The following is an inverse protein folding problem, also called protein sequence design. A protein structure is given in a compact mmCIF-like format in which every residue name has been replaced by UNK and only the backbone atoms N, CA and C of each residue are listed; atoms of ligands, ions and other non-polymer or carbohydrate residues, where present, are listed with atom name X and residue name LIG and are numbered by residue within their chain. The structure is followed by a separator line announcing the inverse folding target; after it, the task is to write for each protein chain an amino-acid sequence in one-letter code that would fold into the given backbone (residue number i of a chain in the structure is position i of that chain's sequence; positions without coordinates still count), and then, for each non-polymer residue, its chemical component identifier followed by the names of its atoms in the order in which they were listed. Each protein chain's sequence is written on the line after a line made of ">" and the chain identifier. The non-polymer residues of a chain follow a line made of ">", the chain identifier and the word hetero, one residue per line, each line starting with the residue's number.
data_IF_285028857999
#
_entry.id   IF_285028857999
#
_cell.length_a   1.000
_cell.length_b   1.000
_cell.length_c   1.000
_cell.angle_alpha   90.00
_cell.angle_beta   90.00
_cell.angle_gamma   90.00
#
_symmetry.space_group_name_H-M   'P 1'
#
loop_
_entity.id
_entity.type
_entity.pdbx_description
1 polymer ?
#
# COMPACT_ATOMS: atom_id res chain seq x y z
N UNK A 1 17.89 9.24 -31.12
CA UNK A 1 16.57 10.32 -30.96
C UNK A 1 16.39 10.29 -29.66
N UNK A 2 17.23 11.33 -29.15
CA UNK A 2 16.51 11.38 -27.36
C UNK A 2 15.06 12.01 -27.51
N UNK A 3 14.53 11.93 -26.25
CA UNK A 3 13.17 12.27 -25.87
C UNK A 3 13.56 13.45 -25.28
N UNK A 4 12.41 14.69 -25.62
CA UNK A 4 12.54 15.60 -25.79
C UNK A 4 12.65 16.02 -24.29
N UNK A 5 13.19 17.26 -23.71
CA UNK A 5 12.72 17.59 -22.26
C UNK A 5 11.70 19.14 -22.77
N UNK A 6 10.63 19.35 -21.90
CA UNK A 6 9.73 20.20 -22.15
C UNK A 6 10.61 21.43 -21.00
N UNK A 7 11.00 22.82 -21.65
CA UNK A 7 11.37 23.77 -21.83
C UNK A 7 10.92 24.42 -20.89
N UNK A 8 11.76 25.32 -19.74
CA UNK A 8 11.18 25.90 -18.41
C UNK A 8 10.93 27.38 -19.11
N UNK A 9 10.07 27.93 -19.53
CA UNK A 9 9.77 29.44 -19.59
C UNK A 9 8.27 29.29 -20.14
N UNK A 10 7.45 28.94 -19.25
CA UNK A 10 6.06 29.68 -18.89
C UNK A 10 5.28 29.03 -17.78
N UNK A 11 5.53 28.88 -16.62
CA UNK A 11 4.86 28.71 -15.25
C UNK A 11 4.20 29.90 -14.76
N UNK A 12 2.82 29.71 -14.84
CA UNK A 12 1.98 30.80 -13.95
C UNK A 12 2.51 30.61 -12.45
N UNK A 13 2.73 31.98 -12.27
CA UNK A 13 3.51 32.12 -11.12
C UNK A 13 2.28 31.64 -9.91
N UNK A 14 2.53 30.61 -9.42
CA UNK A 14 1.54 30.28 -8.12
C UNK A 14 1.49 31.22 -6.56
N UNK A 15 0.29 31.98 -6.80
CA UNK A 15 0.53 33.01 -5.67
C UNK A 15 0.57 32.07 -4.25
N UNK A 16 1.27 32.08 -3.35
CA UNK A 16 1.27 31.53 -1.59
C UNK A 16 -0.35 31.25 -1.65
N UNK A 17 -0.84 30.07 -1.75
CA UNK A 17 -1.82 29.33 -1.10
C UNK A 17 -2.13 30.38 0.49
N UNK A 18 -2.97 31.45 0.60
CA UNK A 18 -3.61 31.63 2.05
C UNK A 18 -3.65 30.20 2.61
N UNK A 19 -3.58 29.83 4.03
CA UNK A 19 -3.88 29.09 5.10
C UNK A 19 -5.97 29.15 4.62
N UNK A 20 -6.09 28.33 4.06
CA UNK A 20 -7.53 27.95 3.95
C UNK A 20 -7.94 27.43 5.18
N UNK A 21 -8.55 28.17 6.13
CA UNK A 21 -9.10 27.76 7.43
C UNK A 21 -10.13 26.50 7.39
N UNK A 22 -9.61 25.12 8.22
CA UNK A 22 -10.46 24.19 7.81
C UNK A 22 -11.86 24.15 8.51
N UNK A 23 -12.93 24.43 7.47
CA UNK A 23 -14.07 24.50 7.61
C UNK A 23 -14.35 22.64 8.03
N UNK A 24 -14.82 22.64 8.99
CA UNK A 24 -15.34 21.59 9.81
C UNK A 24 -16.09 20.84 8.60
N UNK A 25 -15.54 19.46 8.05
CA UNK A 25 -16.21 18.99 7.14
C UNK A 25 -17.13 18.26 8.22
N UNK A 26 -18.75 18.13 7.49
CA UNK A 26 -19.82 18.08 8.63
C UNK A 26 -20.14 16.25 8.82
N UNK A 27 -19.83 16.26 9.75
CA UNK A 27 -20.21 14.73 10.60
C UNK A 27 -20.27 13.86 9.86
N UNK A 28 -19.97 12.61 9.98
CA UNK A 28 -20.25 11.39 9.35
C UNK A 28 -20.92 10.87 8.62
N UNK A 29 -20.79 10.74 7.24
CA UNK A 29 -21.67 9.85 6.23
C UNK A 29 -21.61 8.67 6.53
N UNK A 30 -22.25 7.46 7.64
CA UNK A 30 -22.04 6.66 8.17
C UNK A 30 -22.58 5.50 6.94
N UNK A 31 -21.49 4.74 6.31
CA UNK A 31 -21.70 3.32 5.33
C UNK A 31 -23.28 2.53 6.17
N UNK A 32 -24.23 2.95 5.79
CA UNK A 32 -25.83 2.26 6.24
C UNK A 32 -25.79 1.54 5.13
N UNK A 33 -25.44 0.03 4.77
CA UNK A 33 -25.95 -1.08 4.29
C UNK A 33 -24.75 -2.24 4.15
N UNK A 34 -23.80 -2.51 4.69
CA UNK A 34 -23.10 -3.50 5.31
C UNK A 34 -24.02 -4.14 5.81
N UNK A 35 -24.30 -5.79 5.41
CA UNK A 35 -25.46 -6.42 6.69
C UNK A 35 -24.61 -6.56 7.89
N UNK A 36 -25.36 -5.98 8.56
CA UNK A 36 -24.41 -6.26 10.07
C UNK A 36 -24.98 -8.37 10.41
N UNK A 37 -24.21 -8.91 9.57
CA UNK A 37 -24.20 -10.47 9.59
C UNK A 37 -22.94 -10.25 11.05
N UNK A 38 -23.00 -10.45 11.91
CA UNK A 38 -22.21 -11.37 13.06
C UNK A 38 -21.89 -12.62 12.17
N UNK A 39 -20.65 -12.33 11.23
CA UNK A 39 -20.03 -13.38 10.46
C UNK A 39 -18.26 -13.17 11.60
N UNK A 40 -18.08 -14.17 12.35
CA UNK A 40 -16.59 -14.02 12.56
C UNK A 40 -15.70 -14.89 11.67
N UNK A 41 -14.66 -13.80 11.17
CA UNK A 41 -13.97 -14.00 10.21
C UNK A 41 -14.53 -15.09 8.73
N UNK A 42 -13.43 -15.31 7.87
CA UNK A 42 -14.18 -16.54 6.78
C UNK A 42 -13.33 -17.74 7.42
N UNK A 43 -14.17 -18.08 8.07
CA UNK A 43 -13.63 -19.40 8.93
C UNK A 43 -12.43 -20.01 7.82
N UNK A 44 -12.50 -20.14 6.80
CA UNK A 44 -11.76 -20.59 5.43
C UNK A 44 -10.58 -20.16 4.74
N UNK A 45 -9.91 -19.50 5.63
CA UNK A 45 -8.43 -19.01 5.83
C UNK A 45 -7.84 -20.07 6.97
N UNK A 46 -7.24 -21.11 5.76
CA UNK A 46 -6.45 -22.37 6.69
C UNK A 46 -5.44 -21.79 7.78
N UNK A 47 -6.09 -21.32 8.79
CA UNK A 47 -5.81 -21.38 10.33
C UNK A 47 -5.10 -22.96 10.74
N UNK A 48 -3.87 -22.73 10.01
CA UNK A 48 -2.72 -24.01 10.72
C UNK A 48 -2.26 -23.11 11.57
N UNK A 49 -1.92 -23.49 13.22
CA UNK A 49 -1.94 -23.15 14.25
C UNK A 49 -0.53 -24.15 14.58
N UNK A 50 0.27 -24.76 13.07
CA UNK A 50 1.41 -25.61 13.37
C UNK A 50 2.17 -25.87 12.09
N UNK A 51 1.71 -25.28 10.76
CA UNK A 51 2.60 -25.38 9.42
C UNK A 51 2.25 -23.66 9.08
N UNK A 52 3.34 -22.54 9.30
CA UNK A 52 2.64 -21.28 8.17
C UNK A 52 2.87 -21.74 7.03
N UNK A 53 1.88 -20.95 6.32
CA UNK A 53 1.97 -20.36 5.08
C UNK A 53 3.07 -19.71 4.82
N UNK A 54 3.39 -19.62 3.58
CA UNK A 54 4.83 -19.28 3.59
C UNK A 54 4.82 -17.47 3.52
N UNK A 55 4.77 -16.66 5.14
CA UNK A 55 4.47 -15.46 4.93
C UNK A 55 5.84 -14.69 4.50
N UNK A 56 5.73 -13.57 3.93
CA UNK A 56 6.66 -12.84 4.53
C UNK A 56 7.38 -12.59 5.93
N UNK A 57 8.53 -11.59 5.57
CA UNK A 57 9.07 -11.58 6.96
C UNK A 57 8.13 -10.41 7.96
N UNK A 58 7.21 -9.82 6.81
CA UNK A 58 6.52 -8.84 7.44
C UNK A 58 5.25 -9.05 7.49
N UNK A 59 4.54 -10.40 8.08
CA UNK A 59 3.11 -10.30 8.27
C UNK A 59 2.41 -10.38 6.98
N UNK A 60 3.14 -10.61 5.89
CA UNK A 60 2.56 -9.84 4.16
C UNK A 60 2.27 -11.10 3.58
N UNK A 61 0.79 -11.10 3.35
CA UNK A 61 0.54 -12.69 2.48
C UNK A 61 0.65 -12.06 0.81
N UNK A 62 1.36 -12.91 -0.12
CA UNK A 62 1.09 -12.19 -1.55
C UNK A 62 1.56 -13.80 -2.07
N UNK A 63 0.96 -14.95 -1.51
CA UNK A 63 1.00 -16.13 -2.23
C UNK A 63 -0.72 -16.57 -2.51
N UNK A 64 -0.65 -17.65 -2.82
CA UNK A 64 -1.61 -18.35 -3.13
C UNK A 64 -2.63 -17.65 -4.16
N UNK A 65 -2.76 -16.49 -4.76
CA UNK A 65 -3.47 -15.59 -5.60
C UNK A 65 -4.05 -14.50 -4.15
N UNK A 66 -3.68 -14.57 -3.42
CA UNK A 66 -4.72 -13.63 -2.65
C UNK A 66 -4.62 -12.37 -2.97
N UNK A 67 -4.04 -11.68 -3.94
CA UNK A 67 -4.35 -10.22 -4.22
C UNK A 67 -5.32 -10.06 -5.21
N UNK A 68 -5.74 -11.50 -6.33
CA UNK A 68 -6.64 -11.66 -6.80
C UNK A 68 -7.85 -12.18 -6.48
N UNK A 69 -7.98 -12.84 -5.07
CA UNK A 69 -9.26 -13.55 -4.46
C UNK A 69 -10.68 -12.55 -4.96
N UNK A 70 -11.70 -12.49 -4.87
CA UNK A 70 -12.96 -12.00 -4.83
C UNK A 70 -13.10 -10.78 -3.85
N UNK A 71 -12.88 -11.16 -2.36
CA UNK A 71 -13.05 -9.97 -1.40
C UNK A 71 -11.96 -8.63 -1.89
N UNK A 72 -10.92 -9.01 -2.04
CA UNK A 72 -9.54 -8.29 -2.48
C UNK A 72 -10.06 -7.38 -3.49
N UNK A 73 -10.67 -7.70 -4.41
CA UNK A 73 -11.68 -6.67 -5.88
C UNK A 73 -12.65 -6.26 -5.18
N UNK A 74 -13.09 -6.79 -4.55
CA UNK A 74 -14.47 -6.08 -4.28
C UNK A 74 -13.99 -4.84 -3.10
N UNK A 75 -13.07 -5.06 -2.53
CA UNK A 75 -12.41 -3.79 -1.33
C UNK A 75 -12.21 -3.17 -2.18
N UNK A 76 -11.24 -3.22 -3.41
CA UNK A 76 -10.53 -2.17 -4.25
C UNK A 76 -11.56 -0.89 -4.80
N UNK A 77 -12.61 -2.26 -5.12
CA UNK A 77 -13.32 -1.19 -6.06
C UNK A 77 -14.65 -0.78 -5.62
N UNK A 78 -14.63 -0.71 -4.07
CA UNK A 78 -15.64 0.02 -3.10
C UNK A 78 -15.22 1.71 -3.67
N UNK A 79 -16.79 2.04 -3.98
CA UNK A 79 -16.56 3.59 -4.28
C UNK A 79 -15.91 4.62 -3.61
N UNK A 80 -15.99 4.15 -2.03
CA UNK A 80 -15.55 5.45 -1.09
C UNK A 80 -13.91 5.05 -1.82
N UNK A 81 -13.65 3.87 -1.77
CA UNK A 81 -11.97 4.13 -2.13
C UNK A 81 -11.69 4.31 -3.61
N UNK A 82 -12.42 4.15 -4.17
CA UNK A 82 -11.96 5.08 -5.75
C UNK A 82 -12.03 5.87 -5.48
N UNK A 83 -13.11 6.85 -5.27
CA UNK A 83 -13.45 8.50 -4.92
C UNK A 83 -12.61 8.80 -4.30
N UNK A 84 -11.75 8.16 -3.45
CA UNK A 84 -10.55 8.59 -2.55
C UNK A 84 -9.97 9.32 -3.57
N UNK A 85 -9.38 7.77 -3.98
CA UNK A 85 -8.10 7.70 -5.07
C UNK A 85 -8.23 8.91 -6.30
N UNK A 86 -9.54 8.81 -6.87
CA UNK A 86 -9.91 9.51 -8.01
C UNK A 86 -9.96 11.31 -7.78
N UNK A 87 -10.23 11.81 -6.43
CA UNK A 87 -9.73 12.74 -5.88
C UNK A 87 -8.50 13.24 -5.65
N UNK A 88 -7.46 12.28 -5.59
CA UNK A 88 -6.24 12.62 -5.09
C UNK A 88 -5.53 12.53 -6.17
N UNK A 89 -5.86 12.16 -7.29
CA UNK A 89 -5.08 12.08 -8.48
C UNK A 89 -5.64 13.57 -9.50
N UNK A 90 -6.81 13.38 -9.66
CA UNK A 90 -7.88 14.39 -10.10
C UNK A 90 -8.25 13.66 -11.39
N UNK A 91 -8.83 12.67 -11.22
CA UNK A 91 -9.10 11.61 -12.67
C UNK A 91 -9.48 10.22 -11.85
N UNK A 92 -10.39 10.00 -12.71
CA UNK A 92 -11.24 8.52 -12.52
C UNK A 92 -10.78 7.11 -12.95
N UNK A 93 -10.06 7.57 -14.31
CA UNK A 93 -8.47 6.53 -14.76
C UNK A 93 -7.50 6.31 -14.05
N UNK A 94 -8.18 5.15 -13.10
CA UNK A 94 -6.74 4.82 -11.99
C UNK A 94 -6.56 3.13 -12.52
N UNK A 95 -4.96 2.91 -12.04
CA UNK A 95 -4.31 1.62 -12.27
C UNK A 95 -4.76 1.22 -10.79
N UNK A 96 -5.13 -0.01 -10.50
CA UNK A 96 -4.61 -0.81 -8.66
C UNK A 96 -3.89 -1.40 -8.75
N UNK A 97 -3.14 -1.37 -7.42
CA UNK A 97 -1.84 -2.19 -7.32
C UNK A 97 -2.36 -3.83 -7.26
N UNK A 98 -1.47 -4.47 -6.89
CA UNK A 98 -1.50 -6.26 -6.89
C UNK A 98 -0.61 -6.41 -5.54
N UNK A 99 -0.90 -5.47 -4.63
CA UNK A 99 0.04 -5.77 -3.28
C UNK A 99 -0.96 -6.88 -2.54
N UNK A 100 -0.65 -6.73 -1.47
CA UNK A 100 -0.69 -8.33 -0.19
C UNK A 100 -1.84 -7.95 0.88
N UNK A 101 -2.31 -8.71 1.34
CA UNK A 101 -2.93 -8.58 2.85
C UNK A 101 -1.77 -9.03 3.84
N UNK A 102 -2.24 -8.05 4.71
CA UNK A 102 -1.31 -8.04 6.61
C UNK A 102 -2.55 -8.84 6.85
N UNK A 103 -1.68 -9.81 7.80
CA UNK A 103 -2.42 -10.27 9.00
C UNK A 103 -1.45 -10.44 10.37
N UNK A 104 -1.32 -9.67 11.28
CA UNK A 104 -0.57 -8.94 11.94
C UNK A 104 -1.49 -9.88 13.51
N UNK A 105 -0.44 -10.82 13.84
CA UNK A 105 -1.34 -11.67 15.09
C UNK A 105 -0.89 -11.07 16.55
N UNK A 106 -1.55 -10.67 17.33
CA UNK A 106 -1.07 -10.11 18.67
C UNK A 106 -0.01 -11.42 19.19
N UNK A 107 0.66 -11.19 20.15
CA UNK A 107 1.49 -11.88 21.48
C UNK A 107 1.95 -13.43 20.77
N UNK A 108 2.47 -13.46 19.44
CA UNK A 108 3.17 -14.52 19.37
C UNK A 108 4.81 -14.81 19.94
N UNK A 109 4.34 -15.91 21.04
CA UNK A 109 5.31 -15.75 21.87
C UNK A 109 7.05 -16.75 21.14
N UNK A 110 6.57 -16.91 19.86
CA UNK A 110 8.07 -18.13 18.80
C UNK A 110 8.27 -17.15 17.95
N UNK A 111 7.42 -15.71 18.08
CA UNK A 111 8.18 -14.25 17.04
C UNK A 111 9.31 -13.48 17.45
N UNK A 112 9.81 -13.39 17.50
CA UNK A 112 10.57 -11.80 17.89
C UNK A 112 9.66 -10.68 17.29
N UNK A 113 9.32 -9.52 18.58
CA UNK A 113 9.19 -8.57 17.94
C UNK A 113 10.08 -7.92 16.95
N UNK A 114 9.49 -7.02 15.94
CA UNK A 114 10.76 -6.14 15.01
C UNK A 114 10.80 -5.12 15.53
N UNK A 115 11.55 -4.38 15.74
CA UNK A 115 11.96 -3.34 15.54
C UNK A 115 11.50 -2.13 14.54
N UNK A 116 11.18 -1.07 15.09
CA UNK A 116 10.91 0.05 13.92
C UNK A 116 11.97 0.20 13.24
N UNK A 117 11.30 0.22 11.91
CA UNK A 117 12.40 0.38 10.18
C UNK A 117 11.34 1.12 9.44
N UNK A 118 11.64 2.81 9.86
CA UNK A 118 11.16 3.96 9.30
C UNK A 118 12.28 4.10 7.56
N UNK A 119 10.97 4.15 6.70
CA UNK A 119 11.14 4.04 5.16
C UNK A 119 10.32 4.64 4.86
N UNK A 120 10.57 5.21 3.26
CA UNK A 120 9.93 5.44 2.55
C UNK A 120 9.69 4.75 1.41
N UNK A 121 8.48 4.98 0.43
CA UNK A 121 8.76 3.45 -0.68
C UNK A 121 9.10 4.47 -2.08
N UNK A 122 9.75 5.41 -2.22
CA UNK A 122 9.85 6.14 -3.53
C UNK A 122 11.04 6.38 -3.36
N UNK A 123 12.32 6.25 -4.50
CA UNK A 123 13.11 6.74 -4.69
C UNK A 123 13.76 7.98 -4.76
N UNK A 124 14.82 8.63 -3.65
CA UNK A 124 15.06 9.51 -4.65
C UNK A 124 15.36 10.28 -5.89
N UNK A 125 15.44 9.41 -6.75
CA UNK A 125 15.63 10.00 -8.37
C UNK A 125 14.07 10.38 -8.95
N UNK A 126 12.79 10.14 -8.10
CA UNK A 126 11.57 10.41 -8.51
C UNK A 126 11.28 11.70 -7.34
N UNK A 127 11.48 13.00 -8.22
CA UNK A 127 11.13 13.81 -7.30
C UNK A 127 9.44 14.40 -7.43
N UNK A 128 9.01 14.80 -6.01
CA UNK A 128 7.41 15.53 -6.26
C UNK A 128 6.66 14.27 -5.89
N UNK A 129 5.41 13.66 -6.19
CA UNK A 129 4.67 12.82 -6.01
C UNK A 129 4.48 11.82 -6.72
N UNK A 130 4.74 10.64 -6.95
CA UNK A 130 4.45 9.98 -8.08
C UNK A 130 3.87 8.39 -7.27
N UNK A 131 3.77 8.38 -6.41
CA UNK A 131 2.90 7.49 -5.81
C UNK A 131 1.74 7.48 -4.70
N UNK A 132 0.29 7.43 -4.18
CA UNK A 132 0.22 7.15 -3.51
C UNK A 132 -0.68 5.68 -2.79
N UNK A 133 -0.10 5.66 -1.63
CA UNK A 133 -0.43 4.25 -1.28
C UNK A 133 -1.96 4.19 0.10
N UNK A 134 -2.41 3.20 0.18
CA UNK A 134 -3.38 2.87 0.85
C UNK A 134 -3.00 1.73 1.71
N UNK A 135 -3.96 1.73 3.02
CA UNK A 135 -4.46 0.40 3.87
C UNK A 135 -6.07 0.48 3.94
N UNK A 136 -6.64 -0.49 3.57
CA UNK A 136 -7.94 -0.61 4.18
C UNK A 136 -7.98 -1.76 5.08
N UNK A 137 -8.45 -1.07 6.23
CA UNK A 137 -8.51 -2.07 7.53
C UNK A 137 -9.99 -3.01 7.55
N UNK A 138 -9.48 -4.02 7.95
CA UNK A 138 -10.33 -5.07 7.99
C UNK A 138 -10.50 -5.14 9.41
N UNK A 139 -10.17 -4.73 10.32
CA UNK A 139 -10.03 -5.00 11.62
C UNK A 139 -9.38 -3.51 12.00
N UNK A 140 -10.29 -3.10 13.52
CA UNK A 140 -9.76 -2.22 14.53
C UNK A 140 -8.47 -1.91 14.35
N UNK A 141 -7.49 -1.45 14.61
CA UNK A 141 -6.20 -0.65 15.01
C UNK A 141 -6.24 0.02 15.97
N UNK A 142 -6.25 0.05 17.15
CA UNK A 142 -6.37 0.65 18.32
C UNK A 142 -4.46 0.94 18.88
N UNK A 143 -4.37 1.92 20.07
CA UNK A 143 -2.78 2.15 19.82
C UNK A 143 -1.60 1.18 20.39
N UNK A 144 -2.18 0.26 21.18
CA UNK A 144 -1.55 -0.71 21.74
C UNK A 144 -1.19 -1.90 20.48
N UNK A 145 -2.39 -1.76 19.55
CA UNK A 145 -2.64 -3.04 18.53
C UNK A 145 -1.43 -2.40 17.42
N UNK A 146 -1.04 -3.52 16.24
CA UNK A 146 -0.10 -3.56 15.49
C UNK A 146 -0.91 -2.27 14.48
N UNK A 147 0.36 -1.96 13.33
CA UNK A 147 -0.60 -0.87 12.73
C UNK A 147 0.27 0.12 11.98
N UNK A 148 -0.26 0.92 11.38
CA UNK A 148 0.52 2.10 10.46
C UNK A 148 1.20 3.16 11.81
N UNK A 149 2.66 3.33 11.70
CA UNK A 149 3.50 4.60 12.38
C UNK A 149 3.67 5.56 10.55
N UNK A 150 3.52 6.55 10.60
CA UNK A 150 3.69 7.78 10.03
C UNK A 150 4.49 8.84 10.99
N UNK A 151 5.28 9.27 10.05
CA UNK A 151 5.99 11.14 10.15
C UNK A 151 5.59 12.11 9.73
N UNK A 152 3.98 12.56 10.31
CA UNK A 152 3.38 13.44 9.24
C UNK A 152 4.40 14.31 8.69
N UNK A 153 3.83 15.29 7.82
CA UNK A 153 4.77 15.99 6.91
C UNK A 153 5.96 15.80 6.51
N UNK A 154 6.59 14.25 6.99
CA UNK A 154 7.95 13.97 6.27
C UNK A 154 8.39 13.94 5.15
N UNK A 155 7.03 13.83 3.84
CA UNK A 155 6.85 13.92 2.74
C UNK A 155 7.41 15.12 1.94
N UNK A 156 6.98 16.15 2.40
CA UNK A 156 7.06 17.84 2.37
C UNK A 156 8.41 17.98 2.45
N UNK A 157 9.30 17.11 3.11
CA UNK A 157 10.69 17.74 3.13
C UNK A 157 11.42 16.74 2.83
N UNK A 158 11.15 15.34 1.91
CA UNK A 158 11.61 14.47 0.77
C UNK A 158 12.95 15.22 0.62
N UNK A 159 12.47 15.74 -0.68
CA UNK A 159 13.43 16.87 -1.17
C UNK A 159 14.59 16.95 -0.74
N UNK A 160 14.16 18.35 0.60
CA UNK A 160 15.22 18.83 1.33
C UNK A 160 16.12 17.85 1.80
N UNK A 161 15.97 16.87 2.09
CA UNK A 161 16.64 15.97 2.96
C UNK A 161 17.22 14.95 2.12
N UNK A 162 16.71 15.01 1.46
CA UNK A 162 17.95 14.07 0.04
C UNK A 162 19.50 15.04 -0.36
N UNK A 163 18.74 15.88 -1.01
CA UNK A 163 19.34 17.45 -1.42
C UNK A 163 20.57 17.56 -0.58
N UNK A 164 20.23 17.67 1.25
CA UNK A 164 21.22 18.36 2.14
C UNK A 164 21.70 17.07 3.06
N UNK A 165 21.47 15.85 3.23
CA UNK A 165 21.62 15.07 4.16
C UNK A 165 21.97 13.49 3.16
N UNK A 166 21.99 13.18 1.98
CA UNK A 166 22.37 12.67 1.75
C UNK A 166 23.42 12.63 0.35
N UNK A 167 24.36 11.51 -0.31
CA UNK A 167 24.92 12.37 -1.80
C UNK A 167 24.13 11.17 -2.69
N UNK A 168 23.69 12.10 -3.74
CA UNK A 168 23.38 11.42 -5.12
C UNK A 168 24.20 10.55 -5.58
N UNK A 169 25.28 10.22 -5.27
CA UNK A 169 26.09 9.07 -6.07
C UNK A 169 25.31 7.80 -5.05
N UNK A 170 24.77 7.71 -4.38
CA UNK A 170 24.42 6.83 -3.70
C UNK A 170 22.58 6.52 -3.62
N UNK A 171 22.22 7.15 -4.56
CA UNK A 171 20.88 6.79 -5.16
C UNK A 171 20.66 5.64 -6.31
N UNK A 172 19.77 5.20 -5.85
CA UNK A 172 19.62 3.88 -6.78
C UNK A 172 17.49 4.13 -7.06
N UNK A 173 17.42 2.99 -7.66
CA UNK A 173 15.69 3.38 -8.26
C UNK A 173 14.94 2.32 -7.34
N UNK A 174 16.02 1.73 -6.70
CA UNK A 174 14.54 0.85 -5.60
C UNK A 174 13.80 2.09 -5.05
N UNK A 175 12.53 1.48 -4.93
CA UNK A 175 11.57 2.54 -4.26
C UNK A 175 11.29 1.98 -2.83
N UNK A 176 12.48 2.16 -2.19
CA UNK A 176 12.70 2.05 -0.62
C UNK A 176 13.87 2.56 -0.35
N UNK A 177 13.74 3.20 1.05
CA UNK A 177 14.82 3.72 1.44
C UNK A 177 14.64 3.93 3.39
N UNK A 178 15.66 2.97 3.51
CA UNK A 178 15.56 3.44 4.89
C UNK A 178 16.22 3.98 5.69
N UNK A 179 15.97 4.61 6.85
CA UNK A 179 16.35 5.88 8.07
C UNK A 179 17.48 5.02 8.86
N UNK A 180 18.59 5.69 8.80
CA UNK A 180 19.14 6.05 10.14
C UNK A 180 18.82 6.89 11.83
N UNK A 181 19.13 6.34 12.43
CA UNK A 181 18.92 7.00 14.04
C UNK A 181 19.35 8.80 13.67
N UNK A 182 20.32 8.73 13.53
CA UNK A 182 20.48 10.22 12.94
C UNK A 182 20.15 10.96 12.00
N UNK A 183 19.43 10.25 10.52
CA UNK A 183 18.86 10.64 9.62
C UNK A 183 17.48 11.31 10.11
N UNK A 184 16.27 10.12 10.86
CA UNK A 184 15.57 10.45 11.50
C UNK A 184 15.47 11.67 13.07
N UNK A 185 16.75 11.88 13.18
CA UNK A 185 16.85 13.04 14.23
C UNK A 185 16.41 14.45 13.45
N UNK A 186 17.49 14.63 12.43
CA UNK A 186 17.09 15.41 11.21
C UNK A 186 15.46 16.11 11.39
N UNK A 187 14.31 15.45 10.62
CA UNK A 187 13.68 15.39 10.50
C UNK A 187 12.38 15.75 12.00
N UNK A 188 13.07 15.19 13.23
CA UNK A 188 12.37 15.34 14.58
C UNK A 188 12.97 17.05 14.95
N UNK A 189 13.63 17.28 14.79
CA UNK A 189 14.21 18.64 14.77
C UNK A 189 14.20 19.66 14.31
N UNK A 190 13.00 18.75 12.73
CA UNK A 190 11.95 20.48 12.40
C UNK A 190 10.87 20.18 13.06
N UNK A 191 10.58 19.27 14.19
CA UNK A 191 9.07 18.84 14.62
C UNK A 191 8.25 17.88 13.95
N UNK A 192 9.00 17.03 13.25
CA UNK A 192 8.41 16.10 12.72
C UNK A 192 8.78 14.65 13.50
N UNK A 193 7.58 14.03 13.69
CA UNK A 193 7.39 12.84 15.17
C UNK A 193 6.72 11.70 14.79
N UNK A 194 7.00 10.58 15.10
CA UNK A 194 5.95 9.74 14.75
C UNK A 194 4.93 9.52 15.64
N UNK A 195 3.67 8.96 14.69
CA UNK A 195 2.33 8.93 14.95
C UNK A 195 2.03 7.29 14.62
N UNK A 196 1.67 6.94 15.50
CA UNK A 196 0.84 5.60 15.46
C UNK A 196 -1.27 5.86 15.04
N UNK A 197 -1.16 5.09 13.33
CA UNK A 197 -2.43 5.38 13.37
C UNK A 197 -3.54 4.69 14.05
N UNK A 198 -4.51 5.00 14.59
CA UNK A 198 -5.40 4.23 15.01
C UNK A 198 -7.33 4.75 13.73
N UNK A 199 -7.42 3.63 13.77
CA UNK A 199 -8.09 3.42 13.00
C UNK A 199 -9.72 2.08 12.98
N UNK A 200 -10.62 2.21 12.33
CA UNK A 200 -11.63 1.33 12.58
C UNK A 200 -11.87 0.27 11.57
N UNK A 201 -12.82 0.05 11.13
CA UNK A 201 -13.12 -1.48 10.03
C UNK A 201 -13.51 -1.02 9.61
N UNK A 202 -13.41 -0.72 8.06
CA UNK A 202 -13.85 0.26 7.17
C UNK A 202 -12.93 1.40 6.92
N UNK A 203 -11.94 1.72 7.67
CA UNK A 203 -11.42 2.82 7.36
C UNK A 203 -10.29 2.67 5.74
N UNK A 204 -10.12 4.28 5.25
CA UNK A 204 -9.10 3.99 4.39
C UNK A 204 -8.04 5.03 4.50
N UNK A 205 -7.14 4.48 4.80
CA UNK A 205 -5.65 5.45 5.64
C UNK A 205 -5.28 5.43 3.82
N UNK A 206 -5.03 6.70 3.88
CA UNK A 206 -3.56 7.07 2.70
C UNK A 206 -2.60 8.05 2.80
N UNK A 207 -1.40 7.79 2.37
CA UNK A 207 -0.14 8.43 2.72
C UNK A 207 0.59 8.93 1.20
N UNK A 208 1.29 9.46 1.33
CA UNK A 208 2.59 9.91 -0.03
C UNK A 208 3.12 8.73 0.59
N UNK A 209 3.87 7.93 -0.36
CA UNK A 209 4.87 7.25 -0.55
C UNK A 209 6.69 7.33 -0.22
N UNK A 210 6.62 9.02 0.04
CA UNK A 210 7.72 10.65 0.57
C UNK A 210 7.27 9.93 1.72
N UNK A 211 6.17 9.75 2.61
CA UNK A 211 6.04 9.76 4.03
C UNK A 211 6.79 8.78 4.59
N UNK A 212 7.73 9.06 5.47
CA UNK A 212 7.93 8.01 6.35
C UNK A 212 7.18 7.22 7.16
N UNK A 213 7.20 5.95 7.27
CA UNK A 213 6.86 5.23 7.70
C UNK A 213 6.71 3.76 8.03
N UNK A 214 5.95 2.95 8.66
CA UNK A 214 6.49 1.34 8.86
C UNK A 214 4.82 0.57 9.90
N UNK A 215 5.55 -0.80 9.63
CA UNK A 215 4.53 -1.49 10.37
C UNK A 215 4.64 -1.61 11.81
N UNK A 216 3.99 -1.12 12.81
CA UNK A 216 4.48 -1.51 13.99
C UNK A 216 3.39 -2.81 14.79
N UNK A 217 4.51 -3.36 15.21
CA UNK A 217 3.97 -4.61 16.16
C UNK A 217 3.21 -4.25 17.06
N UNK A 218 2.16 -5.32 17.34
CA UNK A 218 1.22 -5.27 18.45
C UNK A 218 2.38 -5.34 19.69
N UNK A 219 1.58 -4.46 20.96
CA UNK A 219 2.20 -4.47 22.26
C UNK A 219 2.04 -6.08 22.74
N UNK A 220 2.38 -6.10 24.15
CA UNK A 220 1.92 -7.68 25.10
C UNK A 220 0.61 -7.16 25.43
N UNK A 221 0.03 -5.58 24.88
CA UNK A 221 -1.63 -5.80 26.17
C UNK A 221 -2.65 -6.01 24.65
N UNK A 222 -2.04 -5.87 23.66
CA UNK A 222 -2.86 -6.24 22.31
C UNK A 222 -3.72 -7.50 22.32
N UNK A 223 -4.88 -7.57 22.31
CA UNK A 223 -5.74 -9.35 22.15
C UNK A 223 -6.25 -8.88 20.17
N UNK A 224 -5.87 -7.82 19.84
CA UNK A 224 -6.50 -7.45 18.26
C UNK A 224 -5.79 -8.46 17.29
N UNK A 225 -6.08 -9.38 16.23
CA UNK A 225 -6.03 -9.92 15.37
C UNK A 225 -6.00 -8.97 14.02
N UNK A 226 -4.71 -8.07 13.51
CA UNK A 226 -4.88 -7.50 12.67
C UNK A 226 -5.13 -7.68 11.33
N UNK A 227 -5.71 -7.58 10.82
CA UNK A 227 -6.12 -7.50 8.81
C UNK A 227 -6.22 -6.42 8.53
N UNK A 228 -5.79 -6.34 6.91
CA UNK A 228 -5.66 -5.05 6.12
C UNK A 228 -5.60 -5.40 4.99
N UNK A 229 -5.74 -4.52 3.84
CA UNK A 229 -5.71 -4.66 2.78
C UNK A 229 -4.86 -3.61 2.09
N UNK A 230 -3.28 -4.14 2.08
CA UNK A 230 -2.61 -3.03 1.35
C UNK A 230 -2.86 -2.62 -0.72
N UNK A 231 -3.26 -1.30 -1.01
CA UNK A 231 -3.46 -0.60 -1.98
C UNK A 231 -2.94 0.85 -2.43
N UNK A 232 -3.10 0.59 -3.84
CA UNK A 232 -2.13 1.98 -4.24
C UNK A 232 -2.49 2.00 -5.78
N UNK A 233 -2.84 3.48 -6.19
CA UNK A 233 -3.45 4.01 -6.88
C UNK A 233 -3.07 4.70 -7.71
N UNK A 234 -2.74 4.91 -8.70
CA UNK A 234 -2.09 5.93 -9.87
C UNK A 234 -2.95 6.43 -11.03
N UNK A 235 -2.73 7.17 -12.34
CA UNK A 235 -3.70 7.52 -12.87
C UNK A 235 -2.57 6.23 -14.46
N UNK A 236 -3.87 5.83 -15.05
CA UNK A 236 -3.70 5.17 -16.51
C UNK A 236 -2.67 5.54 -17.30
N UNK A 237 -2.60 7.19 -17.96
CA UNK A 237 -1.84 7.92 -18.49
C UNK A 237 -0.56 8.01 -18.16
N UNK A 238 0.20 7.22 -17.06
CA UNK A 238 1.24 7.02 -16.52
C UNK A 238 1.71 6.06 -16.94
N UNK A 239 1.26 4.80 -17.00
CA UNK A 239 1.64 4.00 -17.32
C UNK A 239 2.55 4.04 -18.86
N UNK A 240 3.70 3.44 -18.74
CA UNK A 240 4.24 2.94 -19.78
C UNK A 240 3.50 1.77 -20.64
N UNK A 241 3.36 1.68 -22.49
CA UNK A 241 2.63 0.48 -22.91
C UNK A 241 3.39 -0.59 -22.56
N UNK A 242 4.70 -1.16 -22.27
CA UNK A 242 5.53 -2.06 -21.73
C UNK A 242 5.55 -2.52 -20.37
N UNK A 243 5.34 -1.61 -19.29
CA UNK A 243 4.74 -1.53 -18.08
C UNK A 243 3.00 -2.31 -17.66
N UNK A 244 2.13 -1.59 -18.84
CA UNK A 244 0.68 -1.59 -18.74
C UNK A 244 0.84 -3.45 -19.64
N UNK A 245 1.21 -3.92 -20.12
CA UNK A 245 1.65 -5.54 -20.67
C UNK A 245 2.06 -5.90 -19.90
N UNK A 246 2.99 -6.10 -19.14
CA UNK A 246 3.64 -6.82 -18.02
C UNK A 246 2.27 -6.73 -16.68
N UNK A 247 1.71 -5.69 -16.61
CA UNK A 247 0.89 -5.91 -15.67
C UNK A 247 0.30 -6.50 -16.06
N UNK A 248 -1.03 -6.53 -16.80
CA UNK A 248 -1.90 -7.43 -17.88
C UNK A 248 -1.19 -9.04 -17.37
N UNK A 249 0.14 -9.68 -17.96
CA UNK A 249 0.28 -10.73 -17.79
C UNK A 249 0.20 -10.89 -16.52
N UNK A 250 0.88 -10.62 -15.42
CA UNK A 250 0.76 -10.67 -13.78
C UNK A 250 -0.91 -10.74 -13.20
N UNK A 251 -1.75 -9.71 -13.79
CA UNK A 251 -2.97 -9.99 -13.57
C UNK A 251 -3.30 -11.10 -14.51
N UNK A 252 -3.52 -11.64 -15.92
CA UNK A 252 -3.91 -13.24 -16.25
C UNK A 252 -3.78 -14.46 -15.45
N UNK A 253 -2.24 -14.12 -14.38
CA UNK A 253 -1.78 -15.31 -14.01
C UNK A 253 -1.91 -15.23 -12.38
N UNK A 254 -2.61 -14.49 -12.09
CA UNK A 254 -3.09 -14.06 -10.60
C UNK A 254 -1.66 -13.62 -9.50
N UNK A 255 -0.83 -13.34 -10.26
CA UNK A 255 0.62 -13.26 -9.56
C UNK A 255 0.36 -11.40 -8.88
N UNK A 256 0.90 -11.74 -7.71
CA UNK A 256 1.05 -10.15 -7.04
C UNK A 256 2.12 -9.33 -7.86
N UNK A 257 2.51 -8.11 -7.53
CA UNK A 257 3.28 -7.22 -7.93
C UNK A 257 4.04 -6.36 -6.41
N UNK A 258 4.23 -5.38 -6.85
CA UNK A 258 4.89 -4.34 -5.99
C UNK A 258 3.68 -3.19 -5.84
N UNK A 259 3.97 -2.36 -4.89
CA UNK A 259 3.40 -1.45 -4.73
C UNK A 259 2.50 -0.64 -5.83
N UNK A 260 3.40 -0.65 -6.87
CA UNK A 260 3.24 0.63 -7.77
C UNK A 260 1.98 0.26 -8.83
N UNK A 261 1.39 0.87 -9.67
CA UNK A 261 -0.05 0.17 -10.22
C UNK A 261 0.67 0.38 -11.86
N UNK A 262 1.67 1.69 -11.62
CA UNK A 262 2.27 1.88 -13.53
C UNK A 262 3.46 1.41 -13.95
N UNK A 263 3.65 0.91 -12.41
CA UNK A 263 5.50 1.34 -12.77
C UNK A 263 6.31 0.31 -12.15
N UNK A 264 7.36 -0.07 -12.38
CA UNK A 264 8.06 -1.28 -10.95
C UNK A 264 7.52 -2.35 -11.22
N UNK A 265 6.50 -2.93 -12.16
CA UNK A 265 5.81 -4.00 -11.83
C UNK A 265 7.12 -5.34 -11.82
N UNK A 266 6.79 -5.77 -10.75
CA UNK A 266 7.56 -7.01 -10.88
C UNK A 266 6.64 -8.00 -10.30
N UNK A 267 6.64 -9.20 -11.03
CA UNK A 267 6.15 -10.26 -11.24
C UNK A 267 6.66 -11.13 -9.80
N UNK A 268 5.50 -11.26 -8.54
CA UNK A 268 5.57 -12.64 -7.61
C UNK A 268 5.45 -13.66 -8.61
N UNK A 269 6.27 -14.67 -7.68
CA UNK A 269 6.05 -16.41 -8.41
C UNK A 269 4.15 -16.30 -8.02
N UNK A 270 3.76 -17.30 -9.18
CA UNK A 270 2.34 -17.43 -8.66
C UNK A 270 2.44 -18.90 -7.90
N UNK A 271 3.20 -19.38 -7.88
CA UNK A 271 3.09 -20.95 -6.97
C UNK A 271 3.69 -20.29 -5.68
N UNK A 272 2.99 -21.15 -5.01
CA UNK A 272 3.83 -21.23 -3.43
C UNK A 272 4.09 -22.39 -3.07
N UNK A 273 5.43 -21.95 -3.08
CA UNK A 273 6.29 -23.45 -2.34
C UNK A 273 7.02 -23.21 -0.74
N UNK A 274 7.44 -24.49 -0.50
CA UNK A 274 7.43 -24.71 1.15
C UNK A 274 9.09 -24.42 1.20
N UNK A 275 9.64 -24.23 2.42
CA UNK A 275 11.52 -24.30 2.79
C UNK A 275 12.17 -25.09 2.35
N UNK A 276 11.62 -26.52 1.75
CA UNK A 276 12.12 -27.74 1.17
C UNK A 276 12.21 -27.32 -0.35
N UNK A 277 11.24 -26.39 -1.50
CA UNK A 277 11.24 -25.95 -2.50
C UNK A 277 10.45 -26.86 -2.97
N UNK A 278 9.80 -27.47 -2.24
CA UNK A 278 7.93 -28.81 -2.58
C UNK A 278 7.24 -27.39 -3.03
N UNK A 279 6.21 -27.51 -3.61
CA UNK A 279 4.72 -26.69 -3.76
C UNK A 279 3.67 -26.94 -2.47
N UNK A 280 3.56 -26.07 -2.11
CA UNK A 280 2.64 -26.01 -0.80
C UNK A 280 1.54 -26.96 -1.06
N UNK A 281 0.34 -28.13 -0.69
CA UNK A 281 0.16 -29.04 -1.35
C UNK A 281 -1.53 -27.98 -0.82
N UNK A 282 -1.34 -26.73 -0.15
CA UNK A 282 -2.78 -25.97 -0.20
C UNK A 282 -2.43 -25.05 -1.45
N UNK A 283 -1.44 -24.81 -2.07
CA UNK A 283 -1.15 -24.22 -3.09
C UNK A 283 -2.06 -24.89 -4.01
N UNK A 284 -2.86 -23.61 -5.22
CA UNK A 284 -3.88 -23.71 -6.23
C UNK A 284 -3.42 -23.33 -7.34
N UNK A 285 -4.01 -23.74 -8.51
CA UNK A 285 -3.80 -23.19 -9.77
C UNK A 285 -4.96 -22.04 -10.09
N UNK A 286 -5.89 -21.90 -9.23
CA UNK A 286 -7.11 -21.13 -9.61
C UNK A 286 -7.27 -20.30 -8.05
N UNK A 287 -8.19 -19.15 -7.96
CA UNK A 287 -8.18 -18.69 -6.78
C UNK A 287 -9.70 -19.06 -6.34
N UNK A 288 -9.60 -18.99 -4.85
CA UNK A 288 -10.60 -19.52 -4.38
C UNK A 288 -12.17 -19.24 -4.59
N UNK A 289 -12.20 -18.04 -4.81
CA UNK A 289 -13.18 -17.49 -5.26
C UNK A 289 -13.21 -16.67 -6.37
N UNK A 290 -13.69 -16.38 -7.42
CA UNK A 290 -13.37 -15.90 -8.58
C UNK A 290 -13.87 -14.19 -8.35
N UNK A 291 -13.34 -13.21 -8.88
CA UNK A 291 -14.01 -11.82 -8.61
C UNK A 291 -15.25 -11.98 -9.84
N UNK A 292 -15.68 -11.11 -10.13
CA UNK A 292 -16.58 -10.51 -11.21
C UNK A 292 -15.25 -9.58 -11.97
N UNK A 293 -15.67 -10.04 -13.31
CA UNK A 293 -14.72 -9.53 -14.43
C UNK A 293 -14.93 -8.39 -14.99
N UNK A 294 -15.77 -7.58 -14.52
CA UNK A 294 -16.64 -6.16 -14.71
C UNK A 294 -15.55 -5.44 -15.69
N UNK A 295 -15.85 -4.46 -16.36
CA UNK A 295 -15.04 -3.25 -17.27
C UNK A 295 -14.45 -2.93 -16.47
N UNK A 296 -14.85 -2.41 -14.85
CA UNK A 296 -13.93 -1.38 -13.92
C UNK A 296 -12.97 -2.28 -13.56
N UNK A 297 -13.03 -3.57 -13.03
CA UNK A 297 -12.11 -4.39 -12.57
C UNK A 297 -11.16 -4.55 -13.63
N UNK A 298 -11.19 -4.83 -15.28
CA UNK A 298 -10.33 -4.79 -16.25
C UNK A 298 -9.69 -3.64 -16.21
N UNK A 299 -10.30 -2.34 -16.30
CA UNK A 299 -9.66 -1.12 -16.41
C UNK A 299 -8.11 -0.64 -15.61
N UNK A 300 -9.05 -0.89 -14.36
CA UNK A 300 -8.00 -1.14 -12.81
C UNK A 300 -7.08 -2.06 -13.06
N UNK A 301 -6.75 -3.47 -13.36
CA UNK A 301 -5.99 -4.24 -13.34
C UNK A 301 -5.31 -3.73 -14.81
N UNK A 302 -5.25 -2.59 -15.73
CA UNK A 302 -4.86 -2.63 -17.09
C UNK A 302 -4.82 -3.87 -17.49
N UNK A 303 -5.73 -4.88 -17.92
CA UNK A 303 -6.89 -5.91 -19.11
C UNK A 303 -7.46 -4.87 -19.68
N UNK A 304 -7.59 -3.88 -19.84
CA UNK A 304 -8.63 -2.87 -20.19
C UNK A 304 -8.15 -1.68 -20.06
N UNK A 305 -7.92 -1.34 -21.77
CA UNK A 305 -7.86 0.52 -21.92
C UNK A 305 -9.13 0.99 -20.99
N UNK A 306 -8.90 2.53 -20.76
CA UNK A 306 -9.91 3.43 -20.28
C UNK A 306 -10.53 3.78 -21.55
#
# INVERSE_FOLDING_TARGET
>A
MSPAAISPESSPRLMPAKPVATKSVPDHVPLKDLPSSRTPYPENVPLATRRRPTNGSFNTFHSYGVAHEKFMWDARMEPGVLDAFATSWGTDQLLASFDSLNVTFPNRKNVPRKTPWEHVDQSPLRRGLHCVQAILNLSPAGPEDGGLVVYPDSHALFDEFFDTQTDERDWNTLDRYLFSVEQLQWFKDRGVHPLKVCADVGDLIIWDSRTIHYGAEPTEKSSQTRTVIYSAYTPARLAAPDQLALKKQVFEAYGGATHWPHDNIVSRATETLLEDGTRDPRDRDRLREMPDMTDQLLKLAGAMPY
#
